data_IF_779822763102
#
_entry.id   IF_779822763102
#
_cell.length_a   1.000
_cell.length_b   1.000
_cell.length_c   1.000
_cell.angle_alpha   90.00
_cell.angle_beta   90.00
_cell.angle_gamma   90.00
#
_symmetry.space_group_name_H-M   'P 1'
#
loop_
_entity.id
_entity.type
_entity.pdbx_description
1 polymer ?
#
# COMPACT_ATOMS: atom_id res chain seq x y z
N UNK A 1 -4.08 -17.80 -13.04
CA UNK A 1 -5.59 -16.80 -12.29
C UNK A 1 -6.62 -17.18 -12.04
N UNK A 2 -7.19 -17.54 -13.14
CA UNK A 2 -8.60 -17.99 -13.08
C UNK A 2 -8.64 -19.34 -11.89
N UNK A 3 -8.02 -20.19 -11.95
CA UNK A 3 -8.06 -21.22 -11.33
C UNK A 3 -7.33 -21.28 -9.98
N UNK A 4 -6.66 -20.19 -9.19
CA UNK A 4 -6.34 -19.78 -8.44
C UNK A 4 -7.73 -18.46 -7.45
N UNK A 5 -8.33 -17.73 -8.82
CA UNK A 5 -9.51 -17.07 -8.05
C UNK A 5 -10.57 -18.16 -7.07
N UNK A 6 -11.19 -19.13 -7.91
CA UNK A 6 -11.87 -20.02 -7.71
C UNK A 6 -11.58 -20.77 -6.22
N UNK A 7 -10.31 -21.07 -6.14
CA UNK A 7 -9.75 -21.52 -4.72
C UNK A 7 -9.76 -20.30 -3.91
N UNK A 8 -9.86 -19.26 -4.07
CA UNK A 8 -9.71 -18.04 -3.15
C UNK A 8 -11.19 -17.86 -2.49
N UNK A 9 -11.87 -17.93 -3.46
CA UNK A 9 -13.42 -18.02 -3.28
C UNK A 9 -14.11 -18.74 -2.36
N UNK A 10 -13.56 -20.07 -2.13
CA UNK A 10 -13.73 -21.22 -1.16
C UNK A 10 -13.08 -20.95 0.30
N UNK A 11 -12.26 -19.78 -0.10
CA UNK A 11 -12.01 -19.56 1.63
C UNK A 11 -12.43 -17.92 2.34
N UNK A 12 -13.43 -17.36 1.72
CA UNK A 12 -13.94 -15.80 1.87
C UNK A 12 -15.59 -16.20 2.51
N UNK A 13 -15.88 -15.44 2.77
CA UNK A 13 -17.50 -15.23 2.92
C UNK A 13 -18.22 -14.43 1.82
N UNK A 14 -18.57 -15.10 0.79
CA UNK A 14 -19.34 -14.44 -0.49
C UNK A 14 -20.81 -13.75 -0.02
N UNK A 15 -20.83 -13.31 1.26
CA UNK A 15 -21.76 -12.62 2.03
C UNK A 15 -21.31 -11.46 2.29
N UNK A 16 -19.91 -10.64 2.33
CA UNK A 16 -19.28 -9.84 2.46
C UNK A 16 -19.63 -9.00 1.93
N UNK A 17 -19.59 -8.07 2.03
CA UNK A 17 -19.81 -6.28 1.79
C UNK A 17 -19.16 -5.69 0.05
N UNK A 18 -17.92 -6.72 0.49
CA UNK A 18 -17.21 -6.23 -1.15
C UNK A 18 -17.09 -7.34 -2.22
N UNK A 19 -17.94 -8.08 -1.83
CA UNK A 19 -18.03 -9.59 -3.27
C UNK A 19 -18.68 -8.92 -4.00
N UNK A 20 -19.04 -8.21 -4.53
CA UNK A 20 -19.34 -7.71 -5.92
C UNK A 20 -17.97 -7.10 -6.51
N UNK A 21 -18.05 -6.18 -5.59
CA UNK A 21 -16.24 -5.09 -6.14
C UNK A 21 -14.98 -6.76 -6.50
N UNK A 22 -15.03 -7.43 -5.50
CA UNK A 22 -14.40 -8.34 -6.28
C UNK A 22 -14.57 -8.90 -7.61
N UNK A 23 -15.74 -9.01 -7.90
CA UNK A 23 -15.50 -9.69 -9.14
C UNK A 23 -15.56 -9.01 -10.33
N UNK A 24 -16.57 -7.34 -9.89
CA UNK A 24 -16.18 -6.91 -10.64
C UNK A 24 -14.58 -6.39 -11.52
N UNK A 25 -14.00 -6.16 -10.29
CA UNK A 25 -12.08 -5.72 -10.29
C UNK A 25 -11.56 -6.78 -10.83
N UNK A 26 -12.25 -8.58 -10.86
CA UNK A 26 -11.55 -9.37 -11.33
C UNK A 26 -11.66 -9.58 -13.54
N UNK A 27 -12.68 -9.37 -13.58
CA UNK A 27 -13.61 -8.82 -15.04
C UNK A 27 -12.89 -8.07 -15.47
N UNK A 28 -12.46 -6.76 -14.96
CA UNK A 28 -11.67 -5.73 -15.48
C UNK A 28 -10.26 -5.62 -15.57
N UNK A 29 -9.84 -6.72 -14.72
CA UNK A 29 -8.26 -7.63 -15.11
C UNK A 29 -8.47 -8.14 -16.11
N UNK A 30 -8.83 -8.91 -16.51
CA UNK A 30 -9.09 -10.23 -17.49
C UNK A 30 -8.89 -9.36 -18.82
N UNK A 31 -9.90 -8.40 -18.77
CA UNK A 31 -9.91 -7.74 -20.19
C UNK A 31 -8.58 -6.75 -20.65
N UNK A 32 -8.26 -6.52 -19.12
CA UNK A 32 -6.98 -5.23 -19.72
C UNK A 32 -5.83 -6.20 -19.52
N UNK A 33 -5.73 -7.15 -18.86
CA UNK A 33 -4.21 -7.96 -18.75
C UNK A 33 -3.72 -7.12 -17.91
N UNK A 34 -2.12 -7.91 -17.61
CA UNK A 34 -0.95 -7.04 -17.42
C UNK A 34 -0.63 -5.76 -17.75
N UNK A 35 0.01 -4.68 -17.33
CA UNK A 35 0.30 -3.10 -18.47
C UNK A 35 1.54 -3.90 -18.50
N UNK A 36 1.68 -3.11 -19.80
CA UNK A 36 2.70 -3.45 -20.92
C UNK A 36 4.04 -1.97 -21.33
N UNK A 37 4.93 -2.04 -21.72
CA UNK A 37 5.68 -0.58 -22.59
C UNK A 37 4.77 0.17 -23.25
N UNK A 38 3.69 -0.63 -23.48
CA UNK A 38 2.46 0.17 -24.83
C UNK A 38 1.86 1.14 -24.20
N UNK A 39 1.82 0.97 -22.18
CA UNK A 39 0.95 1.37 -21.85
C UNK A 39 1.79 2.93 -21.17
N UNK A 40 1.11 3.76 -21.45
CA UNK A 40 1.99 5.31 -21.49
C UNK A 40 3.02 5.14 -20.01
N UNK A 41 1.92 4.54 -19.17
CA UNK A 41 2.44 4.97 -17.73
C UNK A 41 3.37 3.85 -17.06
N UNK A 42 3.18 3.02 -18.32
CA UNK A 42 4.09 1.74 -18.07
C UNK A 42 5.67 1.61 -18.81
N UNK A 43 6.01 2.78 -19.45
CA UNK A 43 6.92 2.42 -20.36
C UNK A 43 7.91 2.38 -19.79
N UNK A 44 8.85 2.96 -19.00
CA UNK A 44 9.92 2.63 -18.13
C UNK A 44 10.30 1.29 -17.35
N UNK A 45 8.71 0.69 -17.22
CA UNK A 45 8.82 -0.49 -16.22
C UNK A 45 8.05 -1.72 -17.08
N UNK A 46 8.90 -2.71 -16.80
CA UNK A 46 8.62 -4.10 -17.39
C UNK A 46 8.35 -5.17 -16.06
N UNK A 47 7.15 -5.17 -16.88
CA UNK A 47 6.49 -6.38 -15.74
C UNK A 47 6.96 -8.02 -15.86
N UNK A 48 7.70 -8.11 -17.29
CA UNK A 48 7.68 -9.29 -18.01
C UNK A 48 8.38 -10.70 -17.42
N UNK A 49 9.42 -10.15 -16.49
CA UNK A 49 10.34 -11.13 -15.76
C UNK A 49 9.23 -11.54 -14.53
N UNK A 50 8.62 -10.80 -13.92
CA UNK A 50 7.88 -11.20 -13.15
C UNK A 50 6.93 -12.21 -13.47
N UNK A 51 5.86 -11.79 -14.06
CA UNK A 51 4.83 -12.80 -14.44
C UNK A 51 4.40 -13.69 -15.59
N UNK A 52 6.32 -14.29 -15.48
CA UNK A 52 6.20 -15.79 -16.04
C UNK A 52 6.90 -16.32 -15.00
N UNK A 53 6.61 -16.27 -13.64
CA UNK A 53 6.94 -17.18 -12.67
C UNK A 53 6.01 -17.63 -12.26
N UNK A 54 5.94 -19.13 -11.50
CA UNK A 54 4.98 -19.43 -10.91
C UNK A 54 5.00 -18.55 -9.06
N UNK A 55 3.89 -17.88 -8.67
CA UNK A 55 3.89 -17.60 -7.31
C UNK A 55 3.06 -18.30 -6.25
N UNK A 56 3.19 -18.63 -5.46
CA UNK A 56 1.78 -18.94 -4.28
C UNK A 56 1.23 -17.67 -4.16
N UNK A 57 -0.13 -17.34 -4.13
CA UNK A 57 -1.09 -16.58 -3.96
C UNK A 57 -1.33 -16.13 -2.71
N UNK A 58 -1.68 -17.09 -1.77
CA UNK A 58 -2.03 -17.31 -0.48
C UNK A 58 -1.22 -18.64 0.12
N UNK A 59 0.13 -18.13 0.88
CA UNK A 59 0.75 -18.81 1.74
C UNK A 59 0.02 -19.32 3.04
N UNK A 60 0.12 -20.49 3.69
CA UNK A 60 -0.48 -21.25 4.71
C UNK A 60 -0.36 -20.09 5.67
N UNK A 61 -1.29 -20.28 6.44
CA UNK A 61 -1.53 -19.54 7.53
C UNK A 61 -0.73 -19.30 9.06
N UNK A 62 -0.12 -20.31 9.06
CA UNK A 62 1.30 -20.32 10.10
C UNK A 62 2.77 -19.92 10.07
N UNK A 63 3.18 -18.77 9.49
CA UNK A 63 4.72 -18.68 9.45
C UNK A 63 4.82 -18.45 10.97
N UNK A 64 5.47 -19.46 11.81
CA UNK A 64 6.12 -19.20 13.16
C UNK A 64 7.24 -18.47 13.05
N UNK A 65 7.49 -16.97 12.81
CA UNK A 65 8.42 -16.32 13.00
C UNK A 65 8.90 -15.96 14.27
N UNK A 66 10.30 -16.40 14.57
CA UNK A 66 11.38 -16.03 15.61
C UNK A 66 10.93 -15.15 15.85
N UNK A 67 10.78 -14.28 17.04
CA UNK A 67 10.77 -12.76 17.56
C UNK A 67 12.25 -12.42 17.42
N UNK A 68 12.72 -12.71 17.98
CA UNK A 68 14.19 -12.54 17.88
C UNK A 68 14.87 -12.18 16.34
N UNK A 69 14.51 -12.55 15.20
CA UNK A 69 14.83 -12.50 14.14
C UNK A 69 13.97 -11.28 13.77
N UNK A 70 13.07 -10.92 14.19
CA UNK A 70 12.54 -9.83 13.68
C UNK A 70 12.51 -8.09 14.64
N UNK A 71 12.66 -8.34 15.62
CA UNK A 71 12.88 -7.43 16.67
C UNK A 71 13.66 -5.98 16.02
N UNK A 72 14.66 -7.09 15.28
CA UNK A 72 16.18 -5.84 15.00
C UNK A 72 15.31 -4.76 13.69
N UNK A 73 14.44 -4.71 13.24
CA UNK A 73 13.57 -4.20 12.34
C UNK A 73 12.66 -3.47 13.37
N UNK A 74 11.84 -3.68 14.22
CA UNK A 74 11.32 -2.49 14.62
C UNK A 74 12.03 -1.20 15.04
N UNK A 75 10.86 0.07 14.88
CA UNK A 75 11.47 1.16 15.31
C UNK A 75 11.63 1.42 16.88
N UNK A 76 12.47 0.98 17.87
CA UNK A 76 12.54 0.85 18.98
C UNK A 76 12.66 2.31 19.70
N UNK A 77 13.18 3.64 18.98
CA UNK A 77 13.29 4.57 19.24
C UNK A 77 11.91 5.37 19.69
N UNK A 78 10.66 4.81 18.53
CA UNK A 78 9.51 5.55 18.54
C UNK A 78 8.25 4.81 18.88
N UNK A 79 7.43 5.52 19.68
CA UNK A 79 6.58 4.06 20.50
C UNK A 79 5.38 4.11 19.71
N UNK A 80 4.64 3.00 18.68
CA UNK A 80 3.94 2.83 18.02
C UNK A 80 2.48 1.77 18.21
N UNK A 81 1.67 2.24 17.39
CA UNK A 81 0.54 1.01 16.95
C UNK A 81 0.40 0.34 16.36
N UNK A 82 0.93 -1.19 16.76
CA UNK A 82 1.50 -2.02 15.26
C UNK A 82 0.57 -2.42 14.75
N UNK A 83 0.06 -2.74 13.35
CA UNK A 83 -0.38 -3.92 12.55
C UNK A 83 0.62 -4.45 11.73
N UNK A 84 0.76 -5.71 11.95
CA UNK A 84 2.22 -6.63 11.39
C UNK A 84 1.55 -7.84 10.49
N UNK A 85 2.07 -8.17 9.63
CA UNK A 85 1.63 -8.95 8.52
C UNK A 85 3.15 -9.92 8.15
N UNK A 86 2.72 -10.86 8.42
CA UNK A 86 3.79 -12.20 8.05
C UNK A 86 3.43 -12.61 6.87
N UNK A 87 4.22 -12.42 5.38
CA UNK A 87 3.83 -13.53 4.01
C UNK A 87 2.42 -12.59 4.06
N UNK A 88 2.07 -11.62 4.07
CA UNK A 88 0.11 -11.36 3.78
C UNK A 88 -0.71 -12.09 4.84
N UNK A 89 -0.19 -12.34 5.76
CA UNK A 89 -1.06 -12.70 6.98
C UNK A 89 -0.96 -12.04 8.32
N UNK A 90 -2.06 -11.90 8.87
CA UNK A 90 -1.81 -11.63 10.02
C UNK A 90 -0.72 -11.71 11.33
N UNK A 91 -0.35 -10.91 12.05
CA UNK A 91 0.29 -11.57 13.24
C UNK A 91 -0.04 -11.07 14.83
N UNK A 92 -1.39 -11.36 15.39
CA UNK A 92 -1.53 -10.84 16.59
C UNK A 92 -0.69 -11.17 17.11
N UNK A 93 0.62 -11.76 17.65
CA UNK A 93 1.55 -11.96 18.69
C UNK A 93 2.52 -10.60 18.41
N UNK A 94 2.80 -10.23 17.28
CA UNK A 94 3.64 -9.08 16.68
C UNK A 94 2.80 -7.59 17.00
N UNK A 95 1.66 -7.87 16.88
CA UNK A 95 0.50 -6.30 16.83
C UNK A 95 0.22 -6.07 18.03
N UNK A 96 -0.09 -5.00 18.06
CA UNK A 96 -0.86 -3.79 19.12
C UNK A 96 -1.95 -3.18 18.81
N UNK A 97 -3.14 -3.63 18.31
CA UNK A 97 -3.93 -2.86 18.00
C UNK A 97 -5.19 -2.47 18.86
N UNK A 98 -5.09 -2.23 19.81
CA UNK A 98 -5.74 -1.82 20.93
C UNK A 98 -5.80 -0.95 21.51
N UNK A 99 -6.33 0.07 21.28
CA UNK A 99 -6.28 1.37 21.41
C UNK A 99 -7.62 2.08 21.63
N UNK A 100 -7.58 3.09 22.99
CA UNK A 100 -9.03 3.81 22.74
C UNK A 100 -9.06 4.90 22.36
N UNK A 101 -9.89 5.22 21.20
CA UNK A 101 -10.57 6.21 20.68
C UNK A 101 -10.30 5.73 19.13
N UNK A 102 -10.05 4.95 18.43
CA UNK A 102 -9.13 4.60 17.56
C UNK A 102 -9.53 3.26 16.65
N UNK A 103 -10.11 3.21 15.61
CA UNK A 103 -10.52 2.04 15.12
C UNK A 103 -9.31 1.14 14.56
N UNK A 104 -8.31 0.48 14.65
CA UNK A 104 -7.24 -0.32 13.94
C UNK A 104 -7.63 -1.42 14.14
N UNK A 105 -8.09 -1.96 13.30
CA UNK A 105 -7.64 -3.79 12.59
C UNK A 105 -7.59 -3.84 11.45
N UNK A 106 -7.95 -5.37 10.91
CA UNK A 106 -7.51 -6.23 10.13
C UNK A 106 -8.68 -5.56 9.21
N UNK A 107 -8.17 -5.96 8.06
CA UNK A 107 -9.47 -5.47 6.58
C UNK A 107 -10.67 -6.62 6.75
N UNK A 108 -9.99 -7.90 6.92
CA UNK A 108 -10.77 -9.21 7.54
C UNK A 108 -11.91 -8.91 8.32
N UNK A 109 -11.53 -8.77 9.35
CA UNK A 109 -12.07 -8.09 10.80
C UNK A 109 -13.15 -7.23 10.16
N UNK A 110 -12.63 -6.18 9.81
CA UNK A 110 -13.94 -5.01 9.74
C UNK A 110 -14.61 -5.52 8.61
N UNK A 111 -14.83 -6.07 7.58
CA UNK A 111 -15.78 -6.66 6.83
C UNK A 111 -16.86 -7.23 7.30
N UNK A 112 -16.11 -7.99 8.17
CA UNK A 112 -17.47 -8.87 9.58
C UNK A 112 -18.16 -8.26 10.30
N UNK A 113 -17.62 -7.10 10.60
CA UNK A 113 -18.18 -6.17 11.56
C UNK A 113 -19.18 -5.30 11.31
N UNK A 114 -20.20 -5.47 11.70
CA UNK A 114 -21.80 -4.62 11.33
C UNK A 114 -21.02 -2.97 11.40
N UNK A 115 -20.30 -2.65 12.87
CA UNK A 115 -20.23 -1.18 12.64
C UNK A 115 -19.33 -1.17 11.70
N UNK A 116 -18.28 -1.85 10.87
CA UNK A 116 -17.54 -0.67 9.79
C UNK A 116 -18.14 -0.95 8.55
N UNK A 117 -19.44 -1.77 8.14
CA UNK A 117 -19.89 -2.09 7.21
C UNK A 117 -20.39 -0.87 6.43
N UNK A 118 -20.93 0.33 7.04
CA UNK A 118 -21.02 1.56 6.34
C UNK A 118 -19.91 2.11 5.55
N UNK A 119 -19.03 2.68 6.88
CA UNK A 119 -17.75 2.79 6.27
C UNK A 119 -16.87 2.83 4.99
N UNK A 120 -17.00 0.97 4.91
CA UNK A 120 -16.48 0.18 3.95
C UNK A 120 -17.59 -0.06 2.41
N UNK A 121 -18.85 0.10 2.51
CA UNK A 121 -19.46 0.53 1.36
C UNK A 121 -19.23 2.08 1.47
N UNK A 122 -18.83 2.75 1.86
CA UNK A 122 -18.92 4.41 0.96
C UNK A 122 -17.12 4.61 0.86
N UNK A 123 -16.58 3.65 1.23
CA UNK A 123 -15.39 4.17 1.05
C UNK A 123 -14.29 3.26 0.09
N UNK A 124 -14.57 2.13 0.36
CA UNK A 124 -13.83 0.80 -0.36
C UNK A 124 -13.81 0.81 -1.52
N UNK A 125 -12.70 0.86 -2.51
CA UNK A 125 -12.89 0.76 -3.76
C UNK A 125 -13.90 2.13 -4.50
N UNK A 126 -13.62 3.01 -3.65
CA UNK A 126 -13.99 4.04 -4.14
C UNK A 126 -13.33 5.52 -5.32
N UNK A 127 -12.06 5.83 -5.08
CA UNK A 127 -11.05 6.36 -5.57
C UNK A 127 -10.13 5.19 -6.28
N UNK A 128 -9.71 3.91 -5.53
CA UNK A 128 -9.08 3.12 -6.27
C UNK A 128 -9.73 2.32 -7.87
N UNK A 129 -10.76 2.42 -8.07
CA UNK A 129 -11.89 1.84 -8.80
C UNK A 129 -11.11 2.72 -10.51
N UNK A 130 -10.68 4.19 -10.35
CA UNK A 130 -9.82 4.80 -11.41
C UNK A 130 -8.78 3.99 -11.75
N UNK A 131 -7.67 2.94 -11.14
CA UNK A 131 -6.54 2.61 -11.20
C UNK A 131 -6.45 1.82 -12.18
N UNK A 132 -4.95 1.36 -12.29
CA UNK A 132 -4.81 0.43 -13.51
C UNK A 132 -4.94 -0.95 -13.37
N UNK A 133 -4.86 -1.77 -13.95
CA UNK A 133 -5.24 -3.20 -13.95
C UNK A 133 -4.42 -4.09 -13.31
N UNK A 134 -3.38 -3.50 -12.19
CA UNK A 134 -2.88 -4.48 -11.03
C UNK A 134 -3.49 -3.56 -9.66
N UNK A 135 -4.23 -2.88 -9.55
CA UNK A 135 -5.35 -2.39 -8.95
C UNK A 135 -6.44 -3.13 -8.77
N UNK A 136 -6.73 -3.54 -10.03
CA UNK A 136 -7.72 -4.03 -10.29
C UNK A 136 -7.75 -5.72 -9.74
N UNK A 137 -6.48 -6.35 -10.27
CA UNK A 137 -5.92 -7.50 -9.52
C UNK A 137 -5.95 -7.83 -8.41
N UNK A 138 -5.23 -6.17 -7.55
CA UNK A 138 -5.36 -6.59 -6.14
C UNK A 138 -6.51 -6.52 -5.22
N UNK A 139 -7.70 -5.70 -5.90
CA UNK A 139 -9.23 -5.80 -5.23
C UNK A 139 -9.55 -6.92 -5.20
N UNK A 140 -9.73 -7.53 -6.64
CA UNK A 140 -10.24 -8.60 -6.77
C UNK A 140 -10.03 -10.50 -6.30
N UNK A 141 -8.52 -9.84 -4.94
CA UNK A 141 -8.29 -10.70 -4.23
C UNK A 141 -8.35 -10.33 -2.83
N UNK A 142 -8.49 -9.17 -2.74
CA UNK A 142 -8.80 -8.87 -1.11
C UNK A 142 -9.18 -9.34 -0.56
N UNK A 143 -7.81 -9.75 0.80
CA UNK A 143 -8.59 -10.67 1.61
C UNK A 143 -7.88 -9.54 3.22
N UNK A 144 -6.38 -9.57 2.97
CA UNK A 144 -6.06 -8.86 4.04
C UNK A 144 -5.49 -7.35 3.97
N UNK A 145 -5.27 -6.64 5.12
CA UNK A 145 -4.78 -5.73 5.13
C UNK A 145 -5.13 -4.64 6.03
N UNK A 146 -4.87 -3.31 6.25
CA UNK A 146 -5.26 -2.55 7.51
C UNK A 146 -6.38 -1.86 7.59
N UNK A 147 -7.60 -2.00 8.45
CA UNK A 147 -8.63 -0.86 8.46
C UNK A 147 -8.14 -0.28 9.54
N UNK A 148 -7.91 1.11 9.24
CA UNK A 148 -7.74 2.38 10.22
C UNK A 148 -8.69 3.83 9.89
N UNK A 149 -9.51 3.58 11.18
CA UNK A 149 -10.27 4.76 11.05
C UNK A 149 -9.96 5.78 12.28
N UNK A 150 -9.76 6.69 12.07
CA UNK A 150 -9.50 7.65 12.98
C UNK A 150 -10.73 8.99 13.07
N UNK A 151 -11.33 8.92 14.38
CA UNK A 151 -12.49 9.52 14.39
C UNK A 151 -12.63 11.26 14.27
N UNK A 152 -13.33 11.66 14.16
CA UNK A 152 -13.54 13.25 14.26
C UNK A 152 -13.10 13.83 15.48
N UNK A 153 -12.08 15.00 15.62
CA UNK A 153 -11.32 15.99 16.35
C UNK A 153 -10.68 14.74 17.14
N UNK A 154 -9.77 13.69 16.78
CA UNK A 154 -9.37 12.66 17.66
C UNK A 154 -8.36 13.08 16.78
N UNK A 155 -6.83 13.20 17.92
CA UNK A 155 -5.44 13.59 17.78
C UNK A 155 -4.91 11.58 18.40
N UNK A 156 -4.34 10.98 16.85
CA UNK A 156 -3.97 9.61 17.58
C UNK A 156 -2.27 10.23 18.61
N UNK A 157 -2.08 9.93 19.68
CA UNK A 157 -1.34 9.61 20.49
C UNK A 157 0.12 9.47 20.24
N UNK A 158 0.06 8.05 19.47
CA UNK A 158 1.10 7.66 18.46
C UNK A 158 1.14 7.34 17.29
N UNK A 159 1.89 7.14 16.39
CA UNK A 159 1.84 6.90 14.86
C UNK A 159 1.17 5.46 15.17
N UNK A 160 0.58 5.24 13.81
CA UNK A 160 -0.11 3.46 13.57
C UNK A 160 1.11 3.20 12.70
N UNK A 161 1.80 2.04 13.12
CA UNK A 161 2.60 1.49 12.16
C UNK A 161 2.25 0.12 11.30
N UNK A 162 1.86 0.13 10.62
CA UNK A 162 1.44 -1.18 9.47
C UNK A 162 2.89 -1.96 8.90
N UNK A 163 3.66 -2.98 9.24
CA UNK A 163 4.44 -3.26 8.45
C UNK A 163 4.33 -5.05 8.02
N UNK A 164 4.82 -5.25 6.97
CA UNK A 164 4.69 -6.16 5.81
C UNK A 164 6.16 -7.14 5.61
N UNK A 165 6.39 -7.96 6.81
CA UNK A 165 7.56 -9.12 6.43
C UNK A 165 7.13 -10.18 5.50
N UNK A 166 8.10 -10.15 4.52
CA UNK A 166 8.29 -11.29 3.58
C UNK A 166 9.63 -12.14 4.29
N UNK A 167 9.58 -13.73 4.43
CA UNK A 167 10.30 -14.06 5.36
C UNK A 167 11.22 -15.41 4.64
N UNK A 168 10.42 -15.35 3.10
CA UNK A 168 11.18 -16.16 2.46
C UNK A 168 11.20 -18.16 2.91
N UNK A 169 9.94 -18.41 3.72
CA UNK A 169 9.85 -20.14 3.63
C UNK A 169 9.38 -20.08 2.60
N UNK A 170 8.32 -19.64 2.19
CA UNK A 170 8.10 -19.90 0.56
C UNK A 170 8.57 -19.43 -0.59
N UNK A 171 8.91 -20.60 -1.09
CA UNK A 171 9.94 -20.44 -2.59
C UNK A 171 9.46 -18.61 -3.54
N UNK A 172 8.62 -18.54 -3.79
CA UNK A 172 7.99 -17.25 -4.32
C UNK A 172 6.36 -16.90 -4.17
N UNK A 173 6.35 -15.65 -3.61
CA UNK A 173 5.12 -14.98 -2.94
C UNK A 173 4.61 -13.62 -3.97
N UNK A 174 3.40 -14.30 -3.92
CA UNK A 174 2.97 -12.85 -4.95
C UNK A 174 1.72 -12.48 -3.67
N UNK A 175 2.13 -11.17 -3.05
CA UNK A 175 1.26 -10.64 -2.24
C UNK A 175 0.10 -9.56 -2.49
N UNK A 176 -0.76 -9.84 -1.90
CA UNK A 176 -2.14 -8.26 -2.50
C UNK A 176 -2.49 -7.77 -1.37
N UNK A 177 -1.60 -6.94 -0.27
CA UNK A 177 -2.32 -6.24 0.90
C UNK A 177 -3.10 -5.13 0.47
N UNK A 178 -4.30 -4.74 1.22
CA UNK A 178 -5.08 -3.54 0.75
C UNK A 178 -5.73 -2.98 1.75
N UNK A 179 -4.93 -1.49 1.66
CA UNK A 179 -5.63 -0.81 3.16
C UNK A 179 -6.42 -0.37 3.24
N UNK A 180 -7.06 0.27 3.57
CA UNK A 180 -7.96 1.81 3.82
C UNK A 180 -7.58 2.49 5.13
N UNK A 181 -8.04 3.81 4.94
CA UNK A 181 -7.01 4.96 6.12
C UNK A 181 -8.61 5.91 6.14
N UNK A 182 -9.35 6.39 6.83
CA UNK A 182 -10.03 7.31 6.62
C UNK A 182 -9.74 8.31 8.10
N UNK A 183 -9.36 9.05 7.85
CA UNK A 183 -8.97 10.16 8.54
C UNK A 183 -10.08 11.35 9.07
N UNK A 184 -10.80 11.44 9.68
CA UNK A 184 -12.12 11.95 9.72
C UNK A 184 -11.61 13.51 10.16
N UNK A 185 -13.05 14.54 10.07
CA UNK A 185 -13.19 15.55 10.06
C UNK A 185 -12.03 16.28 11.45
N UNK A 186 -11.08 17.11 11.14
CA UNK A 186 -10.47 17.35 12.29
C UNK A 186 -9.75 16.57 13.28
N UNK A 187 -9.43 15.25 12.39
CA UNK A 187 -8.58 14.95 13.18
C UNK A 187 -6.67 14.60 12.56
N UNK A 188 -6.20 13.94 13.19
CA UNK A 188 -4.88 14.03 13.14
C UNK A 188 -4.17 12.75 13.34
N UNK A 189 -3.26 12.19 12.20
CA UNK A 189 -2.64 11.11 12.84
C UNK A 189 -1.28 10.81 11.73
N UNK A 190 -0.24 10.57 12.24
CA UNK A 190 0.75 9.73 11.38
C UNK A 190 1.09 8.54 11.30
N UNK A 191 0.94 7.77 10.42
CA UNK A 191 1.09 6.62 9.67
C UNK A 191 2.69 5.90 9.02
N UNK A 192 2.68 4.59 9.32
CA UNK A 192 4.21 4.38 8.78
C UNK A 192 4.00 3.01 8.06
N UNK A 193 4.00 2.96 7.24
CA UNK A 193 3.75 1.75 6.30
C UNK A 193 5.36 1.15 6.10
N UNK A 194 5.48 0.01 6.28
CA UNK A 194 7.08 -0.53 6.07
C UNK A 194 6.97 -2.32 5.10
N UNK A 195 7.79 -2.14 4.47
CA UNK A 195 7.91 -3.00 3.25
C UNK A 195 9.41 -3.75 3.96
N UNK A 196 9.26 -4.98 4.06
CA UNK A 196 10.78 -5.30 4.65
C UNK A 196 11.20 -7.54 4.61
N UNK A 197 12.17 -7.56 3.76
CA UNK A 197 12.05 -9.01 3.54
C UNK A 197 13.39 -9.41 4.49
N UNK A 198 13.02 -10.07 5.13
CA UNK A 198 14.38 -11.23 5.80
C UNK A 198 15.07 -11.86 5.72
N UNK A 199 14.70 -12.75 3.82
CA UNK A 199 15.44 -13.07 3.41
C UNK A 199 15.80 -13.25 2.16
N UNK A 200 16.84 -13.53 0.99
CA UNK A 200 16.46 -13.35 -0.19
C UNK A 200 15.17 -14.58 -0.97
N UNK A 201 14.46 -13.94 -1.51
CA UNK A 201 13.50 -14.82 -1.86
C UNK A 201 12.52 -13.67 -2.98
N UNK A 202 11.75 -14.65 -4.34
CA UNK A 202 11.29 -13.89 -5.02
C UNK A 202 9.78 -13.79 -4.31
N UNK A 203 9.78 -12.66 -3.87
CA UNK A 203 8.30 -12.14 -3.95
C UNK A 203 7.72 -10.65 -4.59
N UNK A 204 6.36 -10.91 -4.54
CA UNK A 204 5.98 -9.57 -5.42
C UNK A 204 4.99 -8.85 -4.64
N UNK A 205 4.88 -8.26 -4.12
CA UNK A 205 3.96 -7.66 -3.54
C UNK A 205 3.35 -6.29 -3.99
N UNK A 206 1.99 -6.51 -4.46
CA UNK A 206 1.37 -5.56 -5.42
C UNK A 206 0.40 -4.80 -4.25
N UNK A 207 0.40 -4.12 -3.19
CA UNK A 207 -0.03 -3.07 -2.54
C UNK A 207 -0.51 -1.82 -2.81
N UNK A 208 -2.52 -1.87 -2.48
CA UNK A 208 -3.38 -0.98 -2.98
C UNK A 208 -3.75 -0.46 -1.38
N UNK A 209 -3.65 1.24 -1.50
CA UNK A 209 -3.90 1.78 -0.10
C UNK A 209 -5.17 2.73 -0.66
N UNK A 210 -6.29 3.45 0.06
CA UNK A 210 -6.96 4.26 -0.18
C UNK A 210 -6.91 4.82 1.44
N UNK A 211 -6.86 6.60 0.82
CA UNK A 211 -7.00 7.30 1.74
C UNK A 211 -7.62 8.09 1.89
N UNK A 212 -8.69 8.63 2.93
CA UNK A 212 -9.98 9.83 2.82
C UNK A 212 -9.08 10.90 4.01
N UNK A 213 -8.91 11.90 3.34
CA UNK A 213 -8.82 13.19 4.40
C UNK A 213 -9.65 13.78 3.91
N UNK A 214 -10.62 13.58 5.15
CA UNK A 214 -11.67 14.65 4.90
C UNK A 214 -11.46 16.22 5.41
N UNK A 215 -12.38 16.99 5.92
CA UNK A 215 -12.08 18.27 5.88
C UNK A 215 -11.28 19.04 7.52
N UNK A 216 -10.29 19.60 7.09
CA UNK A 216 -9.28 19.67 8.48
C UNK A 216 -8.35 18.96 8.93
N UNK A 217 -8.69 17.73 7.96
CA UNK A 217 -7.79 16.43 8.79
C UNK A 217 -5.90 16.93 7.92
N UNK A 218 -5.32 16.06 9.26
CA UNK A 218 -3.91 16.13 8.89
C UNK A 218 -3.14 14.84 8.57
N UNK A 219 -2.64 14.61 8.29
CA UNK A 219 -1.88 12.99 7.81
C UNK A 219 -0.62 13.88 7.35
N UNK A 220 0.34 13.01 8.67
CA UNK A 220 1.94 12.41 7.90
C UNK A 220 1.41 10.90 7.40
N UNK A 221 1.95 10.60 6.28
CA UNK A 221 2.50 9.17 5.73
C UNK A 221 3.56 8.67 5.27
N UNK A 222 4.17 8.33 6.10
CA UNK A 222 5.90 7.49 5.74
C UNK A 222 5.42 6.16 5.32
N UNK A 223 5.99 6.38 4.35
CA UNK A 223 6.05 4.86 3.04
C UNK A 223 7.58 4.37 3.51
N UNK A 224 7.89 3.46 3.77
CA UNK A 224 9.58 2.86 4.11
C UNK A 224 10.06 1.25 3.37
N UNK A 225 10.34 1.47 1.83
CA UNK A 225 10.58 0.01 1.51
C UNK A 225 12.10 -0.22 1.84
N UNK A 226 12.52 -1.40 2.35
CA UNK A 226 13.91 -1.88 2.68
C UNK A 226 13.92 -3.37 2.74
N UNK A 227 13.80 -3.98 1.20
CA UNK A 227 13.15 -5.11 0.47
C UNK A 227 14.69 -5.47 0.25
N UNK A 228 15.21 -6.91 0.25
CA UNK A 228 16.22 -7.43 -0.94
C UNK A 228 16.16 -6.81 -1.90
N UNK A 229 17.25 -7.81 -2.54
CA UNK A 229 17.27 -7.51 -3.92
C UNK A 229 16.29 -8.81 -4.83
N UNK A 230 15.85 -9.70 -4.59
CA UNK A 230 15.05 -10.18 -4.80
C UNK A 230 13.44 -9.75 -4.69
N UNK A 231 13.38 -8.71 -4.10
CA UNK A 231 12.01 -8.47 -4.13
C UNK A 231 11.53 -7.66 -4.75
N UNK A 232 9.98 -7.44 -5.00
CA UNK A 232 9.59 -6.26 -6.15
C UNK A 232 8.05 -5.65 -5.32
N UNK A 233 8.31 -4.62 -5.47
CA UNK A 233 7.14 -4.01 -4.95
C UNK A 233 6.59 -2.95 -5.52
N UNK A 234 4.87 -3.33 -6.25
CA UNK A 234 3.92 -2.11 -6.92
C UNK A 234 2.96 -1.72 -5.74
N UNK A 235 3.25 -0.76 -5.47
CA UNK A 235 2.37 0.36 -4.66
C UNK A 235 1.45 1.60 -4.82
N UNK A 236 0.66 1.14 -4.95
CA UNK A 236 -0.61 2.07 -5.42
C UNK A 236 -1.21 2.69 -4.30
N UNK A 237 -1.10 3.80 -4.37
CA UNK A 237 -1.70 4.71 -2.77
C UNK A 237 -2.57 5.64 -3.56
N UNK A 238 -3.68 5.89 -3.29
CA UNK A 238 -5.09 6.83 -3.56
C UNK A 238 -5.24 8.01 -2.49
N UNK A 239 -5.36 8.99 -2.98
CA UNK A 239 -5.78 9.90 -1.72
C UNK A 239 -6.63 11.29 -1.78
N UNK A 240 -7.56 10.90 -1.11
CA UNK A 240 -8.71 11.93 -1.47
C UNK A 240 -8.60 13.18 -0.41
N UNK A 241 -8.66 14.47 -0.87
CA UNK A 241 -8.76 15.67 0.08
C UNK A 241 -9.50 16.23 -0.06
N UNK A 242 -10.61 16.27 1.12
CA UNK A 242 -11.26 17.18 1.40
C UNK A 242 -10.80 19.01 2.10
N UNK A 243 -12.06 19.53 2.21
CA UNK A 243 -11.37 20.80 2.29
C UNK A 243 -10.07 21.42 3.83
N UNK A 244 -9.42 22.12 3.11
CA UNK A 244 -8.45 22.05 3.94
C UNK A 244 -7.57 21.82 5.04
N UNK A 245 -7.78 20.20 4.10
CA UNK A 245 -6.70 19.17 4.67
C UNK A 245 -5.50 18.75 4.42
N UNK A 246 -4.67 18.55 4.84
CA UNK A 246 -3.43 18.23 4.79
C UNK A 246 -2.52 17.04 4.60
N UNK A 247 -2.25 16.80 3.48
CA UNK A 247 -1.42 15.47 3.45
C UNK A 247 0.18 15.69 2.88
N UNK A 248 1.02 14.93 3.89
CA UNK A 248 2.17 15.01 3.29
C UNK A 248 2.79 13.27 3.38
N UNK A 249 3.08 12.97 2.16
CA UNK A 249 3.62 11.72 2.29
C UNK A 249 5.10 11.81 1.87
N UNK A 250 5.99 10.52 2.54
CA UNK A 250 7.17 10.36 2.88
C UNK A 250 7.66 9.26 2.03
N UNK A 251 8.31 9.14 1.03
CA UNK A 251 8.71 7.49 0.53
C UNK A 251 10.11 7.34 0.65
N UNK A 252 10.36 6.45 1.11
CA UNK A 252 11.77 6.37 1.25
C UNK A 252 12.08 4.41 0.31
N UNK A 253 12.57 4.29 -0.43
CA UNK A 253 13.10 3.14 -1.47
C UNK A 253 14.77 3.15 -1.11
N UNK A 254 15.19 1.82 -0.58
CA UNK A 254 16.28 1.77 -0.07
C UNK A 254 16.38 0.43 -0.25
N UNK A 255 15.72 -0.13 -1.48
CA UNK A 255 16.38 -1.43 -1.80
C UNK A 255 15.58 -2.57 -2.59
N UNK A 256 15.17 -3.49 -2.73
CA UNK A 256 14.79 -4.42 -3.62
C UNK A 256 15.19 -4.48 -5.20
N UNK A 257 14.17 -5.19 -5.98
CA UNK A 257 14.60 -5.40 -7.10
C UNK A 257 14.18 -4.76 -8.28
N UNK A 258 13.01 -4.42 -8.26
CA UNK A 258 12.14 -3.73 -8.67
C UNK A 258 10.98 -2.63 -8.15
N UNK A 259 10.49 -1.66 -8.42
CA UNK A 259 9.84 -0.92 -7.42
C UNK A 259 9.03 -0.51 -8.21
N UNK A 260 8.08 -0.04 -7.89
CA UNK A 260 7.01 1.06 -8.69
C UNK A 260 6.35 1.74 -7.63
N UNK A 261 6.33 2.83 -7.75
CA UNK A 261 5.65 3.95 -6.30
C UNK A 261 4.56 4.76 -7.18
N UNK A 262 3.22 4.40 -7.32
CA UNK A 262 2.12 5.39 -7.69
C UNK A 262 1.48 6.01 -6.89
N UNK A 263 1.49 7.30 -6.93
CA UNK A 263 1.07 8.07 -5.89
C UNK A 263 -0.09 9.37 -6.37
N UNK A 264 -1.72 8.63 -5.78
CA UNK A 264 -2.61 9.45 -6.78
C UNK A 264 -3.27 10.16 -5.69
N UNK A 265 -3.27 11.71 -5.88
CA UNK A 265 -4.11 13.10 -5.19
C UNK A 265 -5.21 13.14 -5.57
N UNK A 266 -6.34 13.54 -5.06
CA UNK A 266 -7.20 14.20 -5.86
C UNK A 266 -8.37 14.80 -4.97
N UNK A 267 -7.54 16.12 -5.10
CA UNK A 267 -8.36 17.29 -4.26
C UNK A 267 -10.19 17.77 -4.47
N UNK A 268 -10.62 16.70 -3.40
CA UNK A 268 -12.32 17.27 -4.01
C UNK A 268 -12.93 18.58 -3.02
N UNK A 269 -11.71 18.82 -2.56
CA UNK A 269 -12.03 20.24 -1.46
C UNK A 269 -11.56 21.60 -1.53
N UNK A 270 -11.69 22.55 -1.73
CA UNK A 270 -10.73 24.02 -1.60
C UNK A 270 -9.78 23.99 -0.61
N UNK A 271 -8.57 24.42 -0.58
CA UNK A 271 -7.60 24.76 0.46
C UNK A 271 -7.44 23.63 0.57
N UNK A 272 -6.73 22.34 -0.25
CA UNK A 272 -6.09 21.38 -0.09
C UNK A 272 -4.01 21.50 -0.07
N UNK A 273 -3.81 21.06 0.88
CA UNK A 273 -2.39 21.25 0.86
C UNK A 273 -1.26 19.88 0.66
N UNK A 274 -0.71 19.32 -0.35
CA UNK A 274 -0.40 18.32 -0.47
C UNK A 274 1.37 18.41 -0.45
N UNK A 275 1.81 17.51 0.10
CA UNK A 275 3.55 17.60 0.01
C UNK A 275 4.13 16.45 0.20
N UNK A 276 4.45 16.04 -1.16
CA UNK A 276 5.45 14.81 -1.72
C UNK A 276 6.97 14.75 -1.63
N UNK A 277 7.31 13.90 -0.82
CA UNK A 277 8.81 13.50 -0.31
C UNK A 277 9.64 12.17 -0.82
N UNK A 278 10.33 12.10 -1.54
CA UNK A 278 11.06 11.17 -1.60
C UNK A 278 12.79 11.17 -1.62
N UNK A 279 12.71 10.30 -1.09
CA UNK A 279 14.54 9.90 -0.82
C UNK A 279 13.97 8.31 -1.43
N UNK A 280 15.69 8.21 -2.75
CA UNK A 280 15.69 6.50 -3.40
C UNK A 280 17.52 6.83 -3.48
N UNK A 281 17.63 5.15 -2.79
CA UNK A 281 18.93 5.12 -2.91
C UNK A 281 18.98 3.73 -3.43
N UNK A 282 19.62 3.65 -4.91
CA UNK A 282 19.70 2.76 -5.38
C UNK A 282 21.27 1.81 -6.01
N UNK A 283 21.32 0.60 -5.94
CA UNK A 283 22.68 0.02 -6.25
C UNK A 283 22.46 -1.00 -7.26
N UNK A 284 23.54 -1.74 -8.38
CA UNK A 284 23.71 -2.11 -9.17
C UNK A 284 22.37 -2.19 -10.71
N UNK A 285 21.67 -3.50 -10.35
CA UNK A 285 20.99 -3.20 -11.12
C UNK A 285 18.91 -3.33 -10.36
N UNK A 286 19.10 -2.90 -9.75
CA UNK A 286 17.98 -2.14 -9.31
C UNK A 286 17.05 -1.22 -9.53
N UNK A 287 15.74 -1.31 -10.06
CA UNK A 287 15.36 -0.28 -10.43
C UNK A 287 13.68 0.10 -10.03
N UNK A 288 13.95 1.89 -9.89
CA UNK A 288 13.05 2.17 -9.01
C UNK A 288 12.06 3.35 -10.07
N UNK A 289 10.79 3.67 -10.10
CA UNK A 289 10.27 3.88 -10.55
C UNK A 289 8.55 4.64 -10.08
N UNK A 290 8.80 6.00 -10.03
CA UNK A 290 7.83 6.99 -9.18
C UNK A 290 7.17 7.80 -10.59
N UNK A 291 5.49 7.39 -9.78
CA UNK A 291 4.44 7.91 -10.72
C UNK A 291 3.74 8.70 -9.81
N UNK A 292 3.30 9.96 -10.19
CA UNK A 292 3.00 10.74 -9.55
C UNK A 292 1.66 11.82 -9.86
N UNK A 293 0.51 11.41 -9.68
CA UNK A 293 -0.52 12.44 -10.17
C UNK A 293 -1.02 13.55 -9.02
N UNK A 294 -1.56 14.31 -9.51
CA UNK A 294 -1.84 14.99 -8.50
C UNK A 294 -2.95 16.20 -8.87
N UNK A 295 -4.80 16.09 -9.09
CA UNK A 295 -5.89 16.60 -9.62
C UNK A 295 -6.46 17.67 -8.79
N UNK A 296 -5.81 18.60 -8.99
CA UNK A 296 -6.11 20.44 -8.60
C UNK A 296 -7.90 19.99 -9.01
N UNK A 297 -8.64 19.72 -8.97
CA UNK A 297 -10.02 19.75 -9.11
C UNK A 297 -11.20 20.99 -8.75
N UNK A 298 -10.09 21.60 -7.30
CA UNK A 298 -10.79 22.60 -6.78
C UNK A 298 -9.82 23.71 -6.28
N UNK A 299 -10.46 24.79 -6.64
CA UNK A 299 -9.87 25.96 -5.97
C UNK A 299 -8.86 26.15 -5.08
N UNK A 300 -7.74 27.24 -5.09
CA UNK A 300 -6.55 27.48 -3.83
C UNK A 300 -5.52 26.27 -3.44
N UNK A 301 -5.74 25.12 -4.09
CA UNK A 301 -5.21 24.17 -3.47
C UNK A 301 -3.62 23.97 -4.03
N UNK A 302 -2.68 23.65 -3.14
CA UNK A 302 -1.53 23.74 -3.17
C UNK A 302 -0.69 21.75 -2.70
N UNK A 303 0.76 22.07 -4.00
CA UNK A 303 1.03 20.85 -4.05
C UNK A 303 2.30 20.70 -4.31
N UNK A 304 3.32 20.20 -3.14
CA UNK A 304 4.68 20.21 -3.17
C UNK A 304 5.56 19.03 -3.06
N UNK A 305 6.46 18.90 -3.90
CA UNK A 305 7.03 17.82 -4.54
C UNK A 305 8.97 18.06 -4.46
N UNK A 306 9.20 17.45 -3.84
CA UNK A 306 10.90 17.34 -3.68
C UNK A 306 11.33 15.88 -3.53
N UNK A 307 11.78 15.11 -4.76
CA UNK A 307 12.52 13.98 -4.73
C UNK A 307 13.87 13.87 -4.76
N UNK A 308 14.62 12.76 -3.89
CA UNK A 308 16.35 12.75 -3.93
C UNK A 308 16.50 11.37 -4.47
N UNK A 309 17.20 11.25 -5.84
CA UNK A 309 17.77 10.37 -6.40
C UNK A 309 19.07 10.19 -5.62
N UNK A 310 19.70 9.06 -5.14
CA UNK A 310 21.37 8.71 -5.71
C UNK A 310 21.47 7.17 -5.92
N UNK A 311 22.57 7.45 -6.52
CA UNK A 311 22.44 6.10 -7.66
C UNK A 311 24.07 6.08 -7.32
N UNK A 312 24.31 4.98 -6.70
CA UNK A 312 25.57 4.34 -5.75
C UNK A 312 26.18 3.45 -7.03
N UNK A 313 27.45 3.75 -7.62
CA UNK A 313 28.27 2.56 -8.75
C UNK A 313 27.49 2.67 -10.01
N UNK A 314 26.87 3.67 -10.40
CA UNK A 314 26.65 3.49 -11.95
C UNK A 314 27.32 3.83 -13.16
N UNK A 315 27.75 3.04 -13.65
CA UNK A 315 29.54 3.22 -14.35
C UNK A 315 29.46 4.29 -16.14
N UNK A 316 27.72 4.82 -15.64
CA UNK A 316 27.12 5.55 -17.14
C UNK A 316 26.23 6.54 -17.21
N UNK A 317 26.25 7.95 -17.40
CA UNK A 317 25.85 9.27 -16.88
C UNK A 317 24.69 8.98 -17.61
N UNK A 318 23.51 8.35 -17.07
CA UNK A 318 21.79 8.51 -17.63
C UNK A 318 21.44 10.08 -17.82
N UNK A 319 20.97 10.15 -18.93
CA UNK A 319 20.29 11.61 -18.84
C UNK A 319 19.50 11.84 -18.33
N UNK A 320 19.36 12.35 -17.04
CA UNK A 320 17.89 12.84 -16.61
C UNK A 320 17.41 13.64 -18.01
N UNK A 321 16.19 13.34 -18.04
CA UNK A 321 15.07 13.91 -19.22
C UNK A 321 14.64 14.41 -18.04
N UNK A 322 14.40 16.27 -18.30
CA UNK A 322 13.44 16.88 -17.47
C UNK A 322 12.65 17.28 -18.79
N UNK A 323 11.48 16.92 -18.57
CA UNK A 323 10.25 17.24 -19.00
C UNK A 323 9.45 18.47 -18.14
#
# INVERSE_FOLDING_TARGET
LLASHIAFEEEIDLADPIHQVRIDSLETFEAKGFPTRKDEDWKYTSLNTLIRKDYALFPKAETSIDLQKVKKYFLYEIDTYKVVFIDGVYSPFLSNTTHDGLDVCLMSAALTKAKYRDLINTYFNKIANQGDSLTCLNTSYTREGAYVYIPKETVAEKPIEIIHFSTGEEKSLWLQPRNLIVVDQNAQVQIIERHQSLKEHDVVTNSVTEIYAHQDALLDYYKIQNDLTSASLIDNTYISQDKNSKVKVHTFSLGGKLIRNNLNFYHKGEHCDSTLKGITILEDKQHVDHFTLVDHSQPNCESHQDYKLSLIHISEPTRLGFI
#
